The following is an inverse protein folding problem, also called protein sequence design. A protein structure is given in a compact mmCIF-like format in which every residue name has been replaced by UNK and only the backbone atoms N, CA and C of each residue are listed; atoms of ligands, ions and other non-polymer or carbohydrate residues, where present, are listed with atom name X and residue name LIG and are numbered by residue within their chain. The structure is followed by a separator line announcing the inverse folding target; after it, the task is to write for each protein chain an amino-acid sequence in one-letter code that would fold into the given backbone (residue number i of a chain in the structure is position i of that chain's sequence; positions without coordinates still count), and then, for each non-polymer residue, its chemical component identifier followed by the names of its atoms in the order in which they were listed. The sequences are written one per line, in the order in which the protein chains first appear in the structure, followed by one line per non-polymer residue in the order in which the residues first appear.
data_IF_877363352230
#
_entry.id   IF_877363352230
#
_cell.length_a   1.000
_cell.length_b   1.000
_cell.length_c   1.000
_cell.angle_alpha   90.00
_cell.angle_beta   90.00
_cell.angle_gamma   90.00
#
_symmetry.space_group_name_H-M   'P 1'
#
loop_
_entity.id
_entity.type
_entity.pdbx_description
1 polymer ?
#
# COMPACT_ATOMS: atom_id res chain seq x y z
N UNK A 1 5.43 -11.28 16.84
CA UNK A 1 5.62 -11.38 15.42
C UNK A 1 6.16 -9.50 15.07
N UNK A 2 7.07 -9.32 14.28
CA UNK A 2 7.55 -7.98 14.31
C UNK A 2 6.94 -7.22 13.36
N UNK A 3 6.21 -6.63 13.25
CA UNK A 3 5.56 -5.28 12.05
C UNK A 3 6.90 -4.95 11.41
N UNK A 4 6.67 -5.07 10.34
CA UNK A 4 8.07 -4.59 9.27
C UNK A 4 7.74 -2.89 8.82
N UNK A 5 7.70 -2.29 10.30
CA UNK A 5 7.29 -0.63 9.43
C UNK A 5 8.83 -0.38 8.00
N UNK A 6 7.55 -0.11 7.24
CA UNK A 6 8.42 0.29 6.28
C UNK A 6 8.81 2.25 5.95
N UNK A 7 9.74 2.42 5.50
CA UNK A 7 9.74 4.05 6.01
C UNK A 7 9.87 4.42 4.52
N UNK A 8 9.04 4.90 4.22
CA UNK A 8 9.04 6.08 2.51
C UNK A 8 9.66 6.95 2.82
N UNK A 9 11.00 7.02 1.68
CA UNK A 9 11.84 7.88 1.67
C UNK A 9 11.95 8.35 -0.08
N UNK A 10 11.43 9.79 -0.16
CA UNK A 10 11.74 9.92 -1.77
C UNK A 10 12.94 10.82 -1.97
N UNK A 11 14.27 10.06 -1.87
CA UNK A 11 15.32 11.13 -1.70
C UNK A 11 15.69 11.89 -2.89
N UNK A 12 14.74 11.97 -4.44
CA UNK A 12 15.23 13.23 -5.17
C UNK A 12 13.50 13.50 -5.58
N UNK A 13 12.58 14.17 -5.19
CA UNK A 13 11.33 14.63 -5.35
C UNK A 13 11.92 14.77 -6.87
N UNK A 14 10.65 14.19 -7.81
CA UNK A 14 10.77 14.61 -9.21
C UNK A 14 9.94 16.07 -9.42
N UNK A 15 10.74 17.19 -10.14
CA UNK A 15 10.12 18.47 -9.81
C UNK A 15 9.19 18.46 -11.21
N UNK A 16 9.09 17.55 -12.11
CA UNK A 16 8.47 17.60 -13.04
C UNK A 16 6.35 17.85 -12.75
N UNK A 17 5.47 18.37 -13.55
CA UNK A 17 4.44 18.90 -13.07
C UNK A 17 3.38 17.22 -13.56
N UNK A 18 2.52 17.04 -12.65
CA UNK A 18 1.49 15.91 -12.77
C UNK A 18 0.91 16.11 -14.11
N UNK A 19 0.78 16.83 -14.77
CA UNK A 19 0.10 17.79 -16.12
C UNK A 19 0.53 17.03 -17.48
N UNK A 20 2.48 17.53 -17.04
CA UNK A 20 3.46 17.26 -18.15
C UNK A 20 3.55 16.22 -18.54
N UNK A 21 3.13 14.54 -17.44
CA UNK A 21 3.94 13.43 -17.57
C UNK A 21 2.32 12.90 -18.61
N UNK A 22 3.28 11.90 -19.22
CA UNK A 22 2.12 11.00 -20.02
C UNK A 22 1.61 10.16 -19.70
N UNK A 23 0.17 9.97 -19.91
CA UNK A 23 -0.84 8.53 -19.31
C UNK A 23 -0.12 6.95 -19.56
N UNK A 24 -0.19 6.66 -18.49
CA UNK A 24 0.10 5.34 -18.78
C UNK A 24 -0.64 4.20 -18.12
N UNK A 25 -0.71 2.87 -18.27
CA UNK A 25 -1.31 1.60 -17.52
C UNK A 25 -1.00 2.35 -16.28
N UNK A 26 -1.86 2.33 -15.57
CA UNK A 26 -1.89 2.52 -13.71
C UNK A 26 -1.18 3.69 -13.04
N UNK A 27 -1.28 4.92 -13.76
CA UNK A 27 -0.13 5.97 -13.52
C UNK A 27 0.24 7.04 -14.82
N UNK A 28 1.17 7.61 -14.51
CA UNK A 28 1.67 8.76 -15.28
C UNK A 28 3.26 8.13 -15.65
N UNK A 29 3.67 8.06 -16.66
CA UNK A 29 4.98 7.89 -17.23
C UNK A 29 5.77 9.67 -17.08
N UNK A 30 6.66 9.61 -16.29
CA UNK A 30 7.40 10.65 -15.96
C UNK A 30 8.74 10.55 -17.18
N UNK A 31 9.05 11.88 -18.03
CA UNK A 31 10.09 11.65 -18.76
C UNK A 31 11.37 12.36 -17.77
N UNK A 32 11.02 13.37 -17.02
CA UNK A 32 12.37 13.60 -16.18
C UNK A 32 13.41 12.39 -15.47
N UNK A 33 12.59 11.60 -14.72
CA UNK A 33 13.08 10.53 -14.36
C UNK A 33 12.69 9.26 -14.64
N UNK A 34 12.43 8.74 -16.09
CA UNK A 34 11.98 7.90 -17.00
C UNK A 34 11.12 6.72 -15.90
N UNK A 35 10.35 7.09 -15.01
CA UNK A 35 9.67 6.21 -13.96
C UNK A 35 7.99 5.96 -14.29
N UNK A 36 7.55 5.10 -14.21
CA UNK A 36 5.93 5.54 -13.58
C UNK A 36 5.54 6.07 -12.37
N UNK A 37 4.77 7.32 -12.44
CA UNK A 37 4.42 7.74 -11.36
C UNK A 37 2.91 7.27 -10.76
N UNK A 38 2.82 6.38 -9.79
CA UNK A 38 1.39 5.98 -9.59
C UNK A 38 0.57 7.00 -8.28
N UNK A 39 -0.43 7.51 -8.44
CA UNK A 39 -0.79 8.13 -7.68
C UNK A 39 -1.43 7.60 -6.62
N UNK A 40 -0.69 7.87 -4.93
CA UNK A 40 -1.00 7.31 -4.03
C UNK A 40 -1.43 8.25 -2.97
N UNK A 41 -2.59 9.31 -3.30
CA UNK A 41 -2.90 10.12 -2.21
C UNK A 41 -3.88 9.68 -2.11
N UNK A 42 -4.76 8.92 -2.75
CA UNK A 42 -5.84 8.35 -1.90
C UNK A 42 -5.57 7.05 -1.44
N UNK A 43 -4.22 6.21 -1.42
CA UNK A 43 -4.13 4.89 -1.24
C UNK A 43 -4.09 5.17 0.71
N UNK A 44 -4.24 3.90 1.26
CA UNK A 44 -4.21 3.72 2.46
C UNK A 44 -3.02 3.18 2.71
N UNK A 45 -2.24 3.44 3.98
CA UNK A 45 -0.96 2.20 3.93
C UNK A 45 -0.73 0.84 3.61
N UNK A 46 -1.69 0.14 3.72
CA UNK A 46 -1.99 -1.33 3.69
C UNK A 46 -1.85 -1.32 1.76
N UNK A 47 -2.56 -0.52 0.89
CA UNK A 47 -2.61 -0.68 -0.59
C UNK A 47 -1.45 -0.16 -1.10
N UNK A 48 -0.70 1.33 -0.20
CA UNK A 48 0.51 1.36 -1.07
C UNK A 48 1.48 -0.01 -0.29
N UNK A 49 1.70 -0.18 0.40
CA UNK A 49 2.72 -1.58 0.57
C UNK A 49 2.34 -2.55 -0.17
N UNK A 50 1.08 -3.11 -0.37
CA UNK A 50 0.48 -4.11 -1.42
C UNK A 50 1.30 -3.57 -3.08
N UNK A 51 1.07 -2.44 -3.87
CA UNK A 51 1.52 -1.87 -4.56
C UNK A 51 2.87 -2.27 -4.98
N UNK A 52 3.64 -1.43 -3.36
CA UNK A 52 5.50 -1.30 -3.55
C UNK A 52 6.10 -3.01 -3.31
N UNK A 53 5.14 -4.02 -3.05
CA UNK A 53 5.51 -5.34 -2.84
C UNK A 53 5.45 -6.06 -4.54
N UNK A 54 4.14 -5.55 -5.05
CA UNK A 54 4.19 -6.35 -6.59
C UNK A 54 5.46 -5.33 -7.52
N UNK A 55 5.46 -4.53 -6.67
CA UNK A 55 6.52 -4.05 -7.69
C UNK A 55 8.21 -4.28 -7.76
N UNK A 56 8.68 -5.34 -8.10
CA UNK A 56 10.26 -5.27 -8.25
C UNK A 56 11.05 -4.24 -8.14
N UNK A 57 11.13 -3.43 -7.53
CA UNK A 57 12.48 -2.11 -7.42
C UNK A 57 11.92 -0.80 -7.49
N UNK A 58 11.85 0.10 -7.88
CA UNK A 58 12.32 1.44 -7.23
C UNK A 58 10.99 1.85 -8.61
N UNK A 59 9.61 2.74 -7.39
CA UNK A 59 8.79 2.97 -8.25
C UNK A 59 9.03 4.69 -7.93
N UNK A 60 7.82 5.34 -8.89
CA UNK A 60 7.94 6.93 -8.44
C UNK A 60 6.87 6.73 -8.03
N UNK A 61 6.10 7.93 -7.15
CA UNK A 61 4.61 7.94 -7.20
C UNK A 61 4.43 9.26 -6.41
N UNK A 62 3.04 9.73 -6.59
CA UNK A 62 2.76 11.09 -5.58
C UNK A 62 2.11 10.69 -4.43
N UNK A 63 2.95 11.20 -3.54
CA UNK A 63 2.67 11.08 -1.86
C UNK A 63 2.18 12.17 -1.42
N UNK A 64 1.51 11.93 -0.45
CA UNK A 64 1.01 13.43 0.73
C UNK A 64 2.64 13.59 1.48
N UNK A 65 2.58 14.75 2.00
CA UNK A 65 3.54 14.84 2.66
C UNK A 65 3.35 14.14 4.34
N UNK A 66 2.08 14.02 4.58
CA UNK A 66 1.88 13.08 5.82
C UNK A 66 2.14 11.95 5.47
N UNK A 67 2.13 11.52 4.44
CA UNK A 67 2.24 10.03 3.97
C UNK A 67 3.85 9.62 3.97
N UNK A 68 4.71 10.46 3.82
CA UNK A 68 6.39 10.42 4.19
C UNK A 68 6.99 10.76 5.32
N UNK A 69 7.91 9.84 5.49
CA UNK A 69 8.63 10.10 6.62
C UNK A 69 8.09 9.54 7.54
N UNK A 70 7.03 8.95 7.62
CA UNK A 70 6.30 7.85 8.69
C UNK A 70 6.72 6.64 8.35
N UNK A 71 6.75 5.69 9.51
CA UNK A 71 6.89 4.37 9.76
C UNK A 71 5.27 3.57 9.03
N UNK A 72 5.27 3.14 7.55
CA UNK A 72 4.03 2.37 7.03
C UNK A 72 3.50 1.06 7.90
N UNK A 73 2.95 1.00 8.81
CA UNK A 73 2.10 -0.55 9.05
C UNK A 73 1.66 -1.16 8.40
N UNK A 74 2.13 -2.44 7.63
CA UNK A 74 1.34 -3.09 7.19
C UNK A 74 -0.19 -3.60 8.06
N UNK A 75 -0.62 -3.35 7.49
CA UNK A 75 -2.58 -4.08 7.98
C UNK A 75 -1.46 -5.66 8.90
N UNK A 76 -1.46 -6.24 10.23
CA UNK A 76 -1.87 -6.53 10.60
C UNK A 76 -3.26 -7.54 10.54
N UNK A 77 -3.34 -8.78 9.83
CA UNK A 77 -4.91 -9.23 9.93
C UNK A 77 -5.30 -9.07 10.78
N UNK A 78 -6.39 -8.35 10.83
CA UNK A 78 -7.48 -8.37 11.66
C UNK A 78 -7.96 -9.55 11.66
N UNK A 79 -7.44 -10.43 12.61
CA UNK A 79 -7.92 -11.54 12.79
C UNK A 79 -9.50 -11.15 12.86
N UNK A 80 -10.40 -11.92 11.85
CA UNK A 80 -11.47 -11.81 11.51
C UNK A 80 -11.91 -12.83 12.87
N UNK A 81 -12.55 -11.75 13.32
CA UNK A 81 -12.80 -12.58 14.89
C UNK A 81 -13.96 -13.93 14.45
N UNK A 82 -12.73 -15.46 14.85
CA UNK A 82 -12.93 -16.61 14.82
C UNK A 82 -13.88 -16.29 16.63
N UNK A 83 -15.58 -15.91 16.00
CA UNK A 83 -16.44 -16.29 17.07
C UNK A 83 -16.80 -17.81 17.24
N UNK A 84 -15.73 -18.85 17.76
CA UNK A 84 -16.31 -18.99 19.25
C UNK A 84 -17.52 -19.16 19.58
N UNK A 85 -18.11 -20.36 19.24
CA UNK A 85 -18.48 -21.82 19.64
C UNK A 85 -20.06 -21.54 19.97
N UNK A 86 -20.81 -22.63 19.13
CA UNK A 86 -22.29 -22.98 19.95
C UNK A 86 -22.08 -24.19 19.34
N UNK A 87 -21.35 -25.07 19.96
CA UNK A 87 -22.34 -26.64 20.92
C UNK A 87 -22.30 -27.98 20.23
N UNK A 88 -21.76 -28.90 20.58
CA UNK A 88 -21.86 -30.26 20.12
C UNK A 88 -23.30 -30.45 20.28
N UNK A 89 -23.48 -31.52 18.93
CA UNK A 89 -25.09 -32.18 18.63
C UNK A 89 -25.21 -33.17 19.64
N UNK A 90 -25.90 -33.40 20.53
CA UNK A 90 -26.16 -34.14 21.25
C UNK A 90 -27.70 -35.42 20.67
N UNK A 91 -27.10 -36.66 19.91
CA UNK A 91 -27.95 -37.13 19.57
C UNK A 91 -28.40 -38.07 20.62
N UNK A 92 -29.76 -37.24 21.44
CA UNK A 92 -30.94 -37.85 22.68
C UNK A 92 -31.95 -37.80 22.42
N UNK A 93 -32.84 -38.03 20.81
CA UNK A 93 -34.27 -38.40 21.09
C UNK A 93 -33.94 -39.78 20.68
N UNK A 94 -34.61 -40.60 21.82
CA UNK A 94 -35.41 -41.53 21.68
C UNK A 94 -36.75 -42.18 20.95
#
# INVERSE_FOLDING_TARGET
MAQRATLLRLPQPCPESWDAMTPASGGRHCAACQKTVIDFSQKTDAEILSVLWQVAGETCGRLRADQLNRPLLAPTPARAGVRGWVRPWPPAVC
#
